data_IF_679971280542
#
_entry.id   IF_679971280542
#
_cell.length_a   1.000
_cell.length_b   1.000
_cell.length_c   1.000
_cell.angle_alpha   90.00
_cell.angle_beta   90.00
_cell.angle_gamma   90.00
#
_symmetry.space_group_name_H-M   'P 1'
#
loop_
_entity.id
_entity.type
_entity.pdbx_description
1 polymer ?
#
# COMPACT_ATOMS: atom_id res chain seq x y z
N UNK A 1 -16.16 31.01 -20.57
CA UNK A 1 -15.47 29.94 -20.49
C UNK A 1 -14.19 29.68 -19.80
N UNK A 2 -13.11 29.49 -18.96
CA UNK A 2 -11.89 29.59 -18.63
C UNK A 2 -11.80 28.16 -19.81
N UNK A 3 -10.48 27.74 -20.54
CA UNK A 3 -10.66 26.77 -21.25
C UNK A 3 -10.14 25.51 -19.98
N UNK A 4 -10.49 24.13 -19.90
CA UNK A 4 -10.40 23.29 -18.96
C UNK A 4 -9.21 22.84 -18.43
N UNK A 5 -7.95 23.21 -17.54
CA UNK A 5 -6.81 21.93 -17.32
C UNK A 5 -6.52 20.34 -17.77
N UNK A 6 -6.06 20.14 -18.23
CA UNK A 6 -6.15 18.93 -18.97
C UNK A 6 -4.89 18.15 -18.59
N UNK A 7 -4.65 16.65 -18.54
CA UNK A 7 -3.46 16.02 -18.23
C UNK A 7 -3.13 15.68 -19.61
N UNK A 8 -1.35 16.79 -19.37
CA UNK A 8 -0.55 16.74 -20.79
C UNK A 8 0.38 15.33 -20.54
N UNK A 9 0.81 14.90 -19.49
CA UNK A 9 1.74 13.96 -19.34
C UNK A 9 1.42 12.79 -18.14
N UNK A 10 1.71 11.98 -18.08
CA UNK A 10 2.12 10.73 -17.00
C UNK A 10 3.02 10.11 -16.80
N UNK A 11 4.13 10.41 -15.45
CA UNK A 11 5.40 9.33 -15.40
C UNK A 11 5.27 8.81 -14.06
N UNK A 12 5.46 7.97 -14.61
CA UNK A 12 5.44 6.77 -13.30
C UNK A 12 7.21 6.63 -12.50
N UNK A 13 7.40 6.45 -11.37
CA UNK A 13 8.48 6.21 -11.02
C UNK A 13 8.59 5.31 -9.99
N UNK A 14 9.75 4.52 -10.26
CA UNK A 14 10.07 2.88 -9.59
C UNK A 14 10.96 3.22 -8.15
N UNK A 15 10.90 3.86 -7.21
CA UNK A 15 11.69 3.60 -6.35
C UNK A 15 12.04 2.67 -5.23
N UNK A 16 13.41 2.09 -5.32
CA UNK A 16 13.58 1.50 -4.05
C UNK A 16 14.34 1.50 -3.18
N UNK A 17 14.01 1.66 -2.14
CA UNK A 17 14.74 1.85 -0.23
C UNK A 17 15.60 1.18 -0.34
N UNK A 18 16.48 1.63 0.55
CA UNK A 18 17.63 1.00 1.09
C UNK A 18 17.03 0.19 2.03
N UNK A 19 17.90 -1.32 1.95
CA UNK A 19 17.13 -2.30 3.29
C UNK A 19 16.35 -3.41 2.31
N UNK A 20 14.99 -3.54 3.29
CA UNK A 20 14.60 -4.79 2.70
C UNK A 20 13.99 -4.58 1.50
N UNK A 21 14.18 -4.16 0.20
CA UNK A 21 13.37 -4.04 -0.96
C UNK A 21 12.11 -3.42 -0.91
N UNK A 22 11.68 -2.70 -0.32
CA UNK A 22 10.35 -1.62 -0.71
C UNK A 22 10.56 -0.80 -1.70
N UNK A 23 9.66 -1.46 -2.79
CA UNK A 23 9.47 -0.44 -3.86
C UNK A 23 8.10 0.39 -4.26
N UNK A 24 8.58 1.44 -4.00
CA UNK A 24 7.20 2.06 -4.19
C UNK A 24 7.43 2.95 -5.77
N UNK A 25 6.09 3.07 -5.70
CA UNK A 25 5.33 3.24 -7.26
C UNK A 25 4.72 5.12 -6.85
N UNK A 26 5.67 5.71 -7.86
CA UNK A 26 4.84 7.53 -7.30
C UNK A 26 4.49 7.61 -9.17
N UNK A 27 3.31 8.28 -8.74
CA UNK A 27 2.62 8.75 -10.40
C UNK A 27 2.65 10.17 -10.17
N UNK A 28 3.45 10.81 -11.22
CA UNK A 28 3.50 12.01 -11.65
C UNK A 28 2.35 12.42 -12.79
N UNK A 29 1.05 12.91 -12.20
CA UNK A 29 0.23 13.80 -13.79
C UNK A 29 0.54 15.36 -13.82
N UNK A 30 1.30 15.28 -15.11
CA UNK A 30 1.79 16.77 -15.82
C UNK A 30 0.48 17.14 -16.18
N UNK A 31 0.10 18.36 -15.95
CA UNK A 31 -1.09 19.04 -16.72
C UNK A 31 -0.43 20.61 -17.77
N UNK A 32 -2.06 20.71 -18.36
CA UNK A 32 -1.37 21.89 -19.16
C UNK A 32 -1.56 23.23 -18.74
N UNK A 33 -1.15 23.04 -17.37
CA UNK A 33 -0.92 24.55 -16.28
C UNK A 33 0.25 24.34 -16.04
N UNK A 34 1.09 25.09 -16.63
CA UNK A 34 2.66 25.21 -16.50
C UNK A 34 2.66 25.34 -14.97
N UNK A 35 3.92 24.69 -14.52
CA UNK A 35 4.28 24.47 -12.83
C UNK A 35 3.32 23.24 -12.26
N UNK A 36 1.99 23.18 -12.80
CA UNK A 36 0.79 22.69 -12.25
C UNK A 36 1.26 21.25 -12.23
N UNK A 37 1.16 20.01 -11.59
CA UNK A 37 1.11 18.83 -11.66
C UNK A 37 0.88 18.41 -10.03
N UNK A 38 0.07 16.84 -10.15
CA UNK A 38 -0.09 15.83 -9.10
C UNK A 38 1.31 14.46 -8.47
N UNK A 39 1.58 14.29 -7.09
CA UNK A 39 1.87 13.06 -7.43
C UNK A 39 0.48 12.38 -6.32
N UNK A 40 0.67 11.09 -6.87
CA UNK A 40 -0.41 9.46 -6.21
C UNK A 40 1.12 8.46 -5.95
N UNK A 41 0.51 7.56 -5.28
CA UNK A 41 1.15 6.12 -4.94
C UNK A 41 0.25 5.40 -5.59
N UNK A 42 0.69 4.33 -6.03
CA UNK A 42 0.07 3.39 -6.75
C UNK A 42 0.87 2.12 -6.48
N UNK A 43 1.04 1.93 -5.28
CA UNK A 43 2.65 0.84 -4.63
C UNK A 43 1.78 -0.41 -4.25
N UNK A 44 1.98 -1.02 -4.78
CA UNK A 44 2.04 -2.79 -4.49
C UNK A 44 3.50 -3.69 -4.98
N UNK A 45 4.06 -3.40 -3.70
CA UNK A 45 5.58 -3.82 -4.09
C UNK A 45 5.61 -5.22 -4.45
N UNK A 46 5.06 -6.46 -4.41
CA UNK A 46 4.71 -7.39 -4.75
C UNK A 46 5.09 -7.77 -6.20
N UNK A 47 4.41 -6.54 -7.23
CA UNK A 47 4.27 -6.96 -8.43
C UNK A 47 3.94 -5.36 -8.74
N UNK A 48 5.02 -4.52 -8.78
CA UNK A 48 5.25 -3.18 -8.63
C UNK A 48 5.34 -2.91 -10.15
N UNK A 49 6.13 -4.35 -11.19
CA UNK A 49 5.84 -3.78 -12.75
C UNK A 49 4.69 -4.22 -13.06
N UNK A 50 3.64 -4.69 -12.42
CA UNK A 50 2.49 -5.14 -13.24
C UNK A 50 1.54 -4.06 -12.89
N UNK A 51 2.01 -3.06 -12.04
CA UNK A 51 1.33 -1.89 -11.65
C UNK A 51 1.92 -0.91 -12.53
N UNK A 52 3.15 -0.49 -12.68
CA UNK A 52 3.75 0.12 -13.96
C UNK A 52 3.67 0.17 -15.26
N UNK A 53 3.59 -1.50 -15.87
CA UNK A 53 2.99 -0.95 -16.65
C UNK A 53 1.19 -1.25 -17.04
N UNK A 54 0.61 -1.53 -15.86
CA UNK A 54 -1.14 -1.08 -16.01
C UNK A 54 -1.14 0.66 -16.22
N UNK A 55 -0.49 1.09 -15.45
CA UNK A 55 -0.34 2.79 -15.77
C UNK A 55 0.09 3.12 -17.23
N UNK A 56 1.36 2.77 -17.57
CA UNK A 56 1.91 3.29 -18.64
C UNK A 56 1.50 2.90 -20.07
N UNK A 57 1.02 1.91 -20.46
CA UNK A 57 0.70 0.90 -21.03
C UNK A 57 -1.13 1.41 -21.62
N UNK A 58 -1.73 1.55 -20.33
CA UNK A 58 -3.01 1.24 -20.30
C UNK A 58 -3.76 2.73 -19.77
N UNK A 59 -3.29 2.61 -18.55
CA UNK A 59 -4.13 4.31 -17.75
C UNK A 59 -3.96 5.40 -18.76
N UNK A 60 -2.42 5.78 -18.59
CA UNK A 60 -1.68 6.87 -19.01
C UNK A 60 -2.34 7.47 -20.71
N UNK A 61 -2.11 6.23 -21.59
CA UNK A 61 -3.11 6.67 -22.91
C UNK A 61 -4.38 6.72 -23.02
N UNK A 62 -4.94 6.41 -21.98
CA UNK A 62 -6.38 6.55 -21.39
C UNK A 62 -6.76 8.31 -20.85
N UNK A 63 -5.64 8.47 -19.89
CA UNK A 63 -5.81 9.44 -19.29
C UNK A 63 -5.46 11.09 -20.04
N UNK A 64 -4.71 10.69 -20.78
CA UNK A 64 -4.47 12.35 -21.80
C UNK A 64 -5.53 12.78 -22.56
N UNK A 65 -5.21 14.16 -22.34
CA UNK A 65 -6.69 15.29 -22.59
C UNK A 65 -7.60 15.04 -21.56
N UNK A 66 -7.83 14.53 -20.74
CA UNK A 66 -8.61 14.71 -19.14
C UNK A 66 -8.89 15.74 -18.77
N UNK A 67 -9.75 16.44 -17.98
CA UNK A 67 -9.95 17.55 -17.62
C UNK A 67 -9.80 17.13 -15.86
N UNK A 68 -8.94 17.71 -15.68
CA UNK A 68 -8.17 17.41 -14.11
C UNK A 68 -9.53 17.65 -12.89
N UNK A 69 -10.45 18.21 -13.02
CA UNK A 69 -11.22 18.67 -12.09
C UNK A 69 -12.29 17.42 -12.14
N UNK A 70 -12.47 16.55 -13.15
CA UNK A 70 -13.87 15.16 -13.70
C UNK A 70 -12.98 14.06 -12.88
N UNK A 71 -12.63 14.27 -11.72
CA UNK A 71 -11.69 13.13 -10.62
C UNK A 71 -12.64 11.60 -10.72
N UNK A 72 -14.02 11.95 -10.21
CA UNK A 72 -14.92 10.64 -9.77
C UNK A 72 -15.07 10.20 -10.94
N UNK A 73 -15.11 11.02 -12.56
CA UNK A 73 -15.86 10.44 -13.84
C UNK A 73 -14.49 10.02 -13.92
N UNK A 74 -13.19 9.98 -14.26
CA UNK A 74 -11.94 9.35 -14.19
C UNK A 74 -12.08 8.19 -13.42
N UNK A 75 -12.12 8.05 -12.10
CA UNK A 75 -12.06 6.98 -11.20
C UNK A 75 -13.20 5.91 -12.13
N UNK A 76 -14.45 6.42 -12.45
CA UNK A 76 -15.35 5.42 -12.50
C UNK A 76 -14.73 4.79 -13.49
N UNK A 77 -14.66 5.42 -15.20
CA UNK A 77 -14.28 5.48 -16.21
C UNK A 77 -12.92 4.78 -16.32
N UNK A 78 -12.01 4.64 -15.93
CA UNK A 78 -10.91 3.78 -15.42
C UNK A 78 -11.48 2.14 -15.07
N UNK A 79 -12.24 2.66 -13.96
CA UNK A 79 -12.38 1.06 -13.54
C UNK A 79 -13.32 0.31 -14.46
N UNK A 80 -14.29 1.01 -15.10
CA UNK A 80 -15.17 0.17 -16.13
C UNK A 80 -14.58 0.02 -17.76
N UNK A 81 -12.94 0.73 -18.02
CA UNK A 81 -12.90 0.75 -19.46
C UNK A 81 -12.35 -0.55 -19.95
N UNK A 82 -11.93 -1.91 -19.02
CA UNK A 82 -12.01 -3.20 -19.33
C UNK A 82 -13.05 -3.99 -18.84
N UNK A 83 -13.33 -5.13 -19.34
CA UNK A 83 -14.06 -6.35 -19.04
C UNK A 83 -13.71 -7.00 -17.78
N UNK A 84 -12.58 -6.93 -16.97
CA UNK A 84 -11.80 -7.51 -16.18
C UNK A 84 -11.66 -6.31 -15.51
N UNK A 85 -12.60 -6.02 -14.15
CA UNK A 85 -12.30 -5.21 -13.28
C UNK A 85 -11.71 -5.61 -11.97
N UNK A 86 -11.39 -5.45 -10.78
CA UNK A 86 -10.93 -5.46 -9.69
C UNK A 86 -9.05 -5.94 -10.20
N UNK A 87 -8.76 -6.65 -8.76
CA UNK A 87 -7.04 -6.72 -8.09
C UNK A 87 -6.43 -5.49 -8.17
N UNK A 88 -5.68 -6.33 -7.34
CA UNK A 88 -4.51 -5.53 -6.39
C UNK A 88 -3.77 -4.18 -7.64
N UNK A 89 -3.52 -5.23 -9.32
CA UNK A 89 -2.90 -4.52 -9.77
C UNK A 89 -3.91 -2.97 -10.66
N UNK A 90 -5.12 -3.31 -10.87
CA UNK A 90 -5.66 -2.41 -11.71
C UNK A 90 -5.96 -1.02 -10.36
N UNK A 91 -6.62 -1.80 -9.27
CA UNK A 91 -6.93 -1.05 -8.87
C UNK A 91 -5.59 0.27 -7.43
N UNK A 92 -4.74 -0.32 -7.54
CA UNK A 92 -3.27 0.36 -7.57
C UNK A 92 -2.85 1.44 -8.28
N UNK A 93 -3.14 1.15 -9.21
CA UNK A 93 -2.30 1.80 -10.51
C UNK A 93 -3.70 2.91 -10.57
N UNK A 94 -4.94 2.79 -10.38
CA UNK A 94 -5.89 3.73 -11.23
C UNK A 94 -5.72 4.74 -9.87
N UNK A 95 -5.68 3.92 -8.18
CA UNK A 95 -5.60 5.33 -6.49
C UNK A 95 -4.23 5.91 -6.72
N UNK A 96 -3.18 5.58 -7.90
CA UNK A 96 -2.12 6.44 -8.06
C UNK A 96 -2.54 7.96 -8.64
N UNK A 97 -3.21 7.79 -9.53
CA UNK A 97 -4.25 8.34 -10.48
C UNK A 97 -4.75 9.40 -9.58
N UNK A 98 -5.85 9.07 -9.08
CA UNK A 98 -6.83 9.17 -8.03
C UNK A 98 -6.15 10.38 -7.11
N UNK A 99 -5.17 9.82 -6.14
CA UNK A 99 -4.30 11.00 -5.08
C UNK A 99 -3.88 12.19 -5.92
N UNK A 100 -3.12 11.81 -6.71
CA UNK A 100 -2.32 12.94 -7.96
C UNK A 100 -3.42 13.51 -8.50
N UNK A 101 -4.62 13.51 -8.39
CA UNK A 101 -5.56 14.49 -8.78
C UNK A 101 -6.48 15.41 -8.21
N UNK A 102 -6.40 14.42 -7.15
CA UNK A 102 -7.06 15.40 -5.12
C UNK A 102 -5.68 16.20 -5.35
N UNK A 103 -4.45 15.56 -5.66
CA UNK A 103 -3.13 16.75 -5.16
C UNK A 103 -3.29 17.80 -5.86
N UNK A 104 -3.53 17.82 -7.52
CA UNK A 104 -3.94 18.73 -7.94
C UNK A 104 -4.99 19.70 -7.35
N UNK A 105 -5.79 19.10 -7.17
CA UNK A 105 -7.20 19.89 -6.80
C UNK A 105 -6.92 20.67 -5.26
N UNK A 106 -6.35 20.25 -4.81
CA UNK A 106 -5.59 20.81 -3.48
C UNK A 106 -4.58 22.29 -3.55
N UNK A 107 -3.90 22.09 -4.64
CA UNK A 107 -2.83 23.06 -5.12
C UNK A 107 -3.83 24.15 -5.92
N UNK A 108 -5.19 23.85 -6.70
CA UNK A 108 -5.74 24.80 -7.12
C UNK A 108 -6.33 25.82 -6.53
N UNK A 109 -6.95 25.22 -5.23
CA UNK A 109 -8.11 25.60 -3.89
C UNK A 109 -7.10 25.95 -3.10
N UNK A 110 -5.71 26.17 -3.45
CA UNK A 110 -4.82 26.46 -2.53
C UNK A 110 -4.89 25.90 -0.60
N UNK A 111 -5.35 24.68 -0.81
CA UNK A 111 -6.07 23.90 0.48
C UNK A 111 -4.85 22.69 0.32
N UNK A 112 -4.53 22.01 1.78
CA UNK A 112 -4.22 21.03 1.65
C UNK A 112 -5.83 19.90 1.56
N UNK A 113 -5.32 18.67 1.03
CA UNK A 113 -6.15 17.60 0.40
C UNK A 113 -7.36 17.25 1.89
N UNK A 114 -6.85 17.40 3.04
CA UNK A 114 -7.54 16.75 4.43
C UNK A 114 -8.74 17.99 4.28
N UNK A 115 -8.51 18.89 4.21
CA UNK A 115 -9.54 20.28 4.05
C UNK A 115 -10.46 20.28 3.14
N UNK A 116 -10.26 20.01 1.63
CA UNK A 116 -11.27 19.64 1.28
C UNK A 116 -12.13 18.45 1.42
N UNK A 117 -11.27 17.42 2.36
CA UNK A 117 -12.64 16.53 2.52
C UNK A 117 -12.85 16.59 4.11
N UNK A 118 -13.13 17.62 4.57
CA UNK A 118 -13.84 18.38 6.00
C UNK A 118 -13.13 18.27 6.96
N UNK A 119 -11.91 18.58 6.55
CA UNK A 119 -11.13 19.12 7.69
C UNK A 119 -10.07 18.06 8.36
N UNK A 120 -9.28 18.54 9.66
CA UNK A 120 -8.08 18.26 10.40
C UNK A 120 -9.24 17.87 11.94
N UNK A 121 -8.77 16.71 11.50
CA UNK A 121 -9.39 15.60 12.87
C UNK A 121 -8.71 15.28 13.90
N UNK A 122 -7.66 15.43 13.84
CA UNK A 122 -6.11 15.01 14.70
C UNK A 122 -5.13 15.64 14.37
N UNK A 123 -4.25 16.25 15.46
CA UNK A 123 -2.61 16.50 15.33
C UNK A 123 -2.15 15.97 14.71
N UNK A 124 -2.15 14.48 15.15
CA UNK A 124 -0.92 13.02 15.21
C UNK A 124 -1.79 11.70 14.61
N UNK A 125 -1.42 10.98 14.16
CA UNK A 125 -1.90 9.39 14.04
C UNK A 125 -1.23 8.65 15.00
N UNK A 126 -1.69 7.70 15.28
CA UNK A 126 -1.17 6.48 16.53
C UNK A 126 -0.27 5.76 14.85
N UNK A 127 0.84 5.38 15.09
CA UNK A 127 1.67 4.37 14.22
C UNK A 127 1.65 3.14 15.16
N UNK A 128 1.81 1.78 14.72
CA UNK A 128 2.34 0.42 14.95
C UNK A 128 3.70 0.09 14.26
N UNK A 129 4.52 -0.67 14.70
CA UNK A 129 5.19 -1.38 14.70
C UNK A 129 4.84 -2.72 14.56
N UNK A 130 5.90 -3.76 13.36
CA UNK A 130 5.62 -5.36 12.81
C UNK A 130 6.74 -6.05 13.72
N UNK A 131 6.34 -6.49 14.64
CA UNK A 131 7.22 -7.71 15.48
C UNK A 131 7.38 -8.86 15.23
N UNK A 132 8.38 -8.88 13.94
CA UNK A 132 7.89 -10.64 13.23
C UNK A 132 8.56 -11.50 13.82
N UNK A 133 8.77 -12.78 13.77
CA UNK A 133 9.60 -13.65 14.48
C UNK A 133 9.85 -14.95 13.59
N UNK A 134 10.75 -16.09 13.63
CA UNK A 134 10.48 -17.15 13.06
C UNK A 134 10.14 -18.16 14.63
N UNK A 135 10.16 -17.82 15.58
CA UNK A 135 9.31 -17.86 16.33
C UNK A 135 8.76 -17.76 17.44
N UNK A 136 8.02 -17.91 18.86
CA UNK A 136 7.30 -17.14 19.69
C UNK A 136 8.34 -16.14 20.41
N UNK A 137 9.41 -16.82 20.60
CA UNK A 137 10.55 -15.73 21.49
C UNK A 137 11.05 -14.67 21.04
N UNK A 138 11.56 -15.32 19.33
CA UNK A 138 11.92 -13.92 18.75
C UNK A 138 10.56 -13.30 18.29
N UNK A 139 9.41 -13.53 18.21
CA UNK A 139 8.68 -12.08 18.12
C UNK A 139 8.71 -11.33 19.74
N UNK A 140 8.49 -12.02 20.76
CA UNK A 140 8.90 -11.50 21.89
C UNK A 140 9.98 -10.56 22.20
N UNK A 141 10.76 -10.87 21.93
CA UNK A 141 12.28 -9.70 21.59
C UNK A 141 11.94 -9.03 21.05
N UNK A 142 11.21 -9.21 19.85
CA UNK A 142 11.09 -8.13 18.95
C UNK A 142 9.56 -6.57 18.97
N UNK A 143 8.98 -7.39 20.17
CA UNK A 143 7.82 -6.81 20.89
C UNK A 143 8.54 -5.84 22.28
N UNK A 144 9.33 -6.18 22.92
CA UNK A 144 10.14 -6.02 24.21
C UNK A 144 11.16 -5.01 22.95
N UNK A 145 11.74 -4.84 22.08
CA UNK A 145 12.90 -3.85 21.67
C UNK A 145 11.50 -2.76 20.90
N UNK A 146 10.57 -2.78 20.72
CA UNK A 146 9.87 -2.07 19.87
C UNK A 146 8.68 -0.95 21.35
N UNK A 147 8.51 -1.63 22.27
CA UNK A 147 8.00 -1.16 23.43
C UNK A 147 8.82 0.08 23.70
N UNK A 148 10.52 -0.75 23.99
CA UNK A 148 11.86 0.70 24.60
C UNK A 148 11.70 1.56 23.54
N UNK A 149 11.60 1.52 21.78
CA UNK A 149 11.20 2.51 21.46
C UNK A 149 10.15 3.37 21.33
N UNK A 150 9.27 3.02 22.48
CA UNK A 150 8.24 3.86 22.56
C UNK A 150 7.16 3.42 22.11
N UNK A 151 6.81 2.66 20.88
CA UNK A 151 5.55 1.78 20.17
C UNK A 151 4.72 0.99 21.56
N UNK A 152 3.61 1.32 21.47
CA UNK A 152 2.44 1.04 22.11
C UNK A 152 1.55 0.36 21.21
N UNK A 153 1.18 0.14 20.38
CA UNK A 153 0.97 -0.73 19.12
C UNK A 153 1.57 -1.43 18.46
N UNK A 154 1.95 -2.77 18.84
CA UNK A 154 2.51 -3.96 18.38
C UNK A 154 1.81 -4.79 17.64
N UNK A 155 2.01 -4.99 16.31
CA UNK A 155 1.46 -6.10 15.51
C UNK A 155 2.40 -6.98 15.17
N UNK A 156 2.06 -8.17 16.12
CA UNK A 156 2.90 -9.50 16.06
C UNK A 156 2.62 -10.36 15.28
N UNK A 157 3.24 -10.84 14.56
CA UNK A 157 3.70 -11.86 13.22
C UNK A 157 4.98 -13.56 13.21
N UNK A 158 4.14 -14.44 13.02
CA UNK A 158 5.18 -15.37 13.15
C UNK A 158 5.07 -16.30 11.75
N UNK A 159 6.26 -16.03 10.90
CA UNK A 159 6.43 -16.93 9.57
C UNK A 159 6.32 -15.31 8.55
N UNK A 160 5.73 -14.44 8.53
CA UNK A 160 6.01 -13.80 7.44
C UNK A 160 4.36 -13.69 6.56
N UNK A 161 4.02 -12.70 5.55
CA UNK A 161 2.40 -13.40 5.02
C UNK A 161 3.30 -14.79 3.97
N UNK A 162 2.57 -15.54 4.08
CA UNK A 162 2.54 -17.48 3.56
C UNK A 162 4.05 -17.85 3.94
N UNK A 163 4.11 -17.66 5.27
CA UNK A 163 4.38 -18.65 5.57
C UNK A 163 6.31 -19.47 5.21
N UNK A 164 6.89 -18.39 4.82
CA UNK A 164 8.38 -18.84 4.15
C UNK A 164 9.12 -19.16 5.50
N UNK A 165 8.65 -18.68 6.84
CA UNK A 165 9.57 -18.99 7.79
C UNK A 165 9.05 -20.26 8.93
N UNK A 166 7.39 -20.65 8.58
CA UNK A 166 6.71 -21.97 8.92
C UNK A 166 7.46 -22.86 7.88
N UNK A 167 8.27 -23.71 8.21
CA UNK A 167 8.44 -24.94 7.50
C UNK A 167 7.32 -25.93 7.79
N UNK A 168 5.94 -25.93 6.98
CA UNK A 168 4.83 -26.72 7.07
C UNK A 168 5.59 -27.98 6.56
N UNK A 169 5.20 -29.15 6.90
CA UNK A 169 5.64 -30.42 7.02
C UNK A 169 5.53 -30.64 5.03
N UNK A 170 6.23 -31.01 4.10
CA UNK A 170 6.21 -31.36 3.16
C UNK A 170 5.28 -32.35 2.78
N UNK A 171 4.33 -32.62 2.15
CA UNK A 171 3.46 -33.61 2.29
C UNK A 171 4.58 -34.80 1.41
N UNK A 172 4.25 -36.38 1.84
CA UNK A 172 5.79 -37.19 1.26
C UNK A 172 5.24 -37.43 -0.29
N UNK A 173 6.18 -37.50 -0.99
CA UNK A 173 5.86 -37.39 -2.43
C UNK A 173 6.31 -36.03 -3.07
N UNK A 174 5.57 -34.96 -2.16
CA UNK A 174 5.37 -33.76 -3.16
C UNK A 174 6.60 -32.92 -3.68
N UNK A 175 6.58 -32.52 -4.87
CA UNK A 175 8.06 -31.45 -5.05
C UNK A 175 8.08 -30.33 -4.20
N UNK A 176 9.52 -30.03 -4.29
CA UNK A 176 9.95 -29.35 -3.75
C UNK A 176 9.20 -27.58 -3.65
N UNK A 177 9.08 -26.58 -3.04
CA UNK A 177 8.09 -25.65 -2.60
C UNK A 177 8.12 -25.16 -1.52
N UNK A 178 7.08 -24.00 -1.35
CA UNK A 178 6.30 -23.61 -0.27
C UNK A 178 5.20 -24.29 -0.31
N UNK A 179 4.78 -24.78 1.16
CA UNK A 179 3.35 -25.18 1.32
C UNK A 179 2.85 -24.34 1.81
N UNK A 180 1.70 -24.29 2.14
CA UNK A 180 0.84 -23.89 3.33
C UNK A 180 -0.43 -24.67 3.63
N UNK A 181 -0.51 -24.48 4.65
CA UNK A 181 -1.91 -25.17 5.42
C UNK A 181 -1.98 -24.19 6.20
N UNK A 182 -3.59 -23.50 6.07
CA UNK A 182 -4.24 -22.62 6.88
C UNK A 182 -4.62 -23.22 8.51
N UNK A 183 -4.67 -24.60 8.43
CA UNK A 183 -5.08 -25.14 9.80
C UNK A 183 -3.81 -25.18 10.43
N UNK A 184 -2.88 -25.69 10.03
CA UNK A 184 -1.30 -25.69 11.20
C UNK A 184 -0.93 -24.06 11.19
N UNK A 185 -1.33 -23.50 10.61
CA UNK A 185 -0.81 -21.66 10.40
C UNK A 185 -1.76 -21.38 11.98
N UNK A 186 -3.04 -21.43 11.65
CA UNK A 186 -3.99 -20.75 12.73
C UNK A 186 -3.63 -21.45 14.00
N UNK A 187 -3.49 -22.93 14.01
CA UNK A 187 -3.10 -23.77 15.80
C UNK A 187 -1.70 -22.80 16.19
N UNK A 188 -0.59 -22.46 14.97
CA UNK A 188 0.67 -21.96 15.69
C UNK A 188 0.59 -20.31 16.23
N UNK A 189 -0.03 -19.60 15.01
CA UNK A 189 -0.71 -18.43 15.90
C UNK A 189 -1.44 -18.21 16.80
N UNK A 190 -2.13 -18.86 17.23
CA UNK A 190 -2.80 -19.24 18.52
C UNK A 190 -1.78 -18.95 19.61
N UNK A 191 -0.96 -20.32 19.47
CA UNK A 191 0.16 -20.40 20.58
C UNK A 191 0.91 -19.58 20.45
N UNK A 192 0.94 -18.63 19.30
CA UNK A 192 1.99 -17.77 19.60
C UNK A 192 1.62 -16.72 20.43
N UNK A 193 0.23 -16.11 20.20
CA UNK A 193 -0.31 -15.05 21.08
C UNK A 193 -0.60 -15.40 22.55
N UNK A 194 -0.89 -16.83 22.53
CA UNK A 194 -0.78 -17.09 24.01
C UNK A 194 0.47 -17.09 24.82
N UNK A 195 1.36 -17.38 23.85
CA UNK A 195 3.20 -17.24 24.60
C UNK A 195 3.39 -15.70 24.81
N UNK A 196 3.34 -15.12 23.64
CA UNK A 196 3.68 -13.87 23.68
C UNK A 196 2.36 -12.45 24.63
N UNK A 197 1.72 -13.32 24.98
CA UNK A 197 0.77 -12.52 26.12
C UNK A 197 1.59 -13.15 27.77
N UNK A 198 1.79 -14.34 27.75
CA UNK A 198 2.31 -14.82 28.91
C UNK A 198 3.52 -13.77 29.19
N UNK A 199 4.08 -13.64 28.44
CA UNK A 199 5.76 -12.74 28.46
C UNK A 199 5.96 -11.39 28.44
N UNK A 200 4.83 -10.71 27.47
CA UNK A 200 4.44 -9.12 27.39
C UNK A 200 2.93 -8.85 28.37
N UNK A 201 2.74 -9.42 29.22
CA UNK A 201 1.28 -9.19 29.92
C UNK A 201 0.18 -7.91 28.73
N UNK A 202 -0.69 -7.52 29.58
CA UNK A 202 -1.64 -6.64 29.03
C UNK A 202 -1.36 -5.27 28.53
N UNK A 203 -0.55 -4.88 28.78
CA UNK A 203 -0.41 -3.64 28.47
C UNK A 203 0.36 -3.00 27.28
N UNK A 204 0.22 -3.86 26.28
CA UNK A 204 0.71 -3.68 25.12
C UNK A 204 -0.26 -4.17 24.02
N UNK A 205 -0.69 -3.17 22.97
CA UNK A 205 -2.10 -3.44 22.35
C UNK A 205 -1.33 -3.80 20.66
#
# INVERSE_FOLDING_TARGET
>A
MAKPITIQDVKTFLIQTSGAGTRFIIVKVITSEPGLYGIGCATFTQRFRAVASAIEDHLKPFALGWDVSRIEEFFQMAMVQGSWRNGPVLSNAISGFDMALWDIKGKLANMPVYDLLGGKCREAAAVYAHADGRDPQEVVDNVRKYQEQGYHFIRVQMGGYGGKSMQMAKPDGARNGNYYDPRAYTRAMLKMMDYVRAQVGDDVE
#
